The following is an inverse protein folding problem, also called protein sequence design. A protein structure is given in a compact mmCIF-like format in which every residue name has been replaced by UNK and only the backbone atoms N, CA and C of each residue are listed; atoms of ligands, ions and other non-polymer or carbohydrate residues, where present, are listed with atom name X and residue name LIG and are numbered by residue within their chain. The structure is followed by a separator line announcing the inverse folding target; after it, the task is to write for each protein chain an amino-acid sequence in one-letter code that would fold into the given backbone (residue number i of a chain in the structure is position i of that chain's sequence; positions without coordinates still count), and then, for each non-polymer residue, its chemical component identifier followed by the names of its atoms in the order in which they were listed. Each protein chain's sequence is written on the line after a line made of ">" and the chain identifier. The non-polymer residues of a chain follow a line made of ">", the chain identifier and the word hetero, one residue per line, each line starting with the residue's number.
data_IF_640898661253
#
_entry.id   IF_640898661253
#
_cell.length_a   1.000
_cell.length_b   1.000
_cell.length_c   1.000
_cell.angle_alpha   90.00
_cell.angle_beta   90.00
_cell.angle_gamma   90.00
#
_symmetry.space_group_name_H-M   'P 1'
#
loop_
_entity.id
_entity.type
_entity.pdbx_description
1 polymer ?
#
# COMPACT_ATOMS: atom_id res chain seq x y z
N UNK A 1 -14.90 -3.38 0.01
CA UNK A 1 -13.50 -2.78 0.07
C UNK A 1 -12.75 -4.31 -1.04
N UNK A 2 -11.69 -3.80 -1.77
CA UNK A 2 -11.07 -4.24 -2.44
C UNK A 2 -9.22 -5.06 -1.92
N UNK A 3 -9.16 -5.91 -2.72
CA UNK A 3 -8.36 -6.60 -1.76
C UNK A 3 -7.08 -5.75 -1.64
N UNK A 4 -6.68 -4.97 -2.63
CA UNK A 4 -5.39 -3.91 -2.41
C UNK A 4 -5.73 -2.77 -1.58
N UNK A 5 -7.06 -2.21 -1.12
CA UNK A 5 -6.94 -1.47 0.16
C UNK A 5 -6.93 -2.00 1.31
N UNK A 6 -7.36 -3.38 1.53
CA UNK A 6 -7.05 -4.30 2.75
C UNK A 6 -5.66 -4.14 3.12
N UNK A 7 -4.87 -5.12 1.75
CA UNK A 7 -3.52 -5.22 2.09
C UNK A 7 -2.71 -4.30 2.52
N UNK A 8 -2.89 -2.88 2.07
CA UNK A 8 -2.45 -1.92 2.33
C UNK A 8 -2.75 -0.98 3.70
N UNK A 9 -3.65 -1.00 3.90
CA UNK A 9 -4.17 -0.72 5.34
C UNK A 9 -3.79 -1.62 6.68
N UNK A 10 -3.90 -2.81 6.05
CA UNK A 10 -3.28 -3.81 7.47
C UNK A 10 -1.93 -3.79 6.94
N UNK A 11 -0.93 -3.45 6.27
CA UNK A 11 0.65 -3.25 6.06
C UNK A 11 0.73 -3.49 7.40
N UNK A 12 1.95 -4.22 8.52
CA UNK A 12 2.50 -3.34 9.38
C UNK A 12 3.70 -2.98 8.78
N UNK A 13 4.28 -1.86 9.10
CA UNK A 13 5.13 -1.56 8.59
C UNK A 13 6.65 -0.72 9.70
N UNK A 14 6.09 -1.84 10.68
CA UNK A 14 7.79 -1.46 11.72
C UNK A 14 8.12 -3.13 12.09
N UNK A 15 7.10 -4.15 12.04
CA UNK A 15 7.31 -5.73 12.73
C UNK A 15 7.68 -6.30 11.25
N UNK A 16 9.23 -6.53 10.90
CA UNK A 16 9.25 -7.27 9.87
C UNK A 16 9.00 -8.73 9.73
N UNK A 17 8.91 -9.06 11.30
CA UNK A 17 8.35 -10.60 11.39
C UNK A 17 6.79 -10.17 10.55
N UNK A 18 5.96 -10.14 10.98
CA UNK A 18 4.56 -9.93 10.59
C UNK A 18 3.88 -9.25 9.29
N UNK A 19 5.31 -8.34 8.65
CA UNK A 19 4.98 -7.88 7.07
C UNK A 19 5.42 -8.87 6.37
N UNK A 20 6.41 -9.94 6.90
CA UNK A 20 6.54 -11.24 6.42
C UNK A 20 5.42 -11.73 5.81
N UNK A 21 4.44 -12.08 7.21
CA UNK A 21 3.55 -13.03 6.96
C UNK A 21 2.26 -11.76 6.03
N UNK A 22 2.17 -10.91 6.01
CA UNK A 22 1.16 -10.84 5.38
C UNK A 22 1.68 -10.13 3.77
N UNK A 23 3.25 -10.13 3.74
CA UNK A 23 3.34 -10.06 2.09
C UNK A 23 3.66 -11.41 1.71
N UNK A 24 3.75 -12.82 2.64
CA UNK A 24 3.84 -13.99 1.97
C UNK A 24 2.28 -14.41 1.34
N UNK A 25 0.96 -13.46 2.14
CA UNK A 25 -0.21 -14.43 2.20
C UNK A 25 -0.50 -13.11 0.67
N UNK A 26 0.00 -12.40 0.01
CA UNK A 26 -0.38 -10.71 -1.07
C UNK A 26 0.52 -11.64 -2.09
N UNK A 27 1.94 -12.09 -1.67
CA UNK A 27 3.09 -12.03 -2.82
C UNK A 27 2.74 -12.92 -4.27
N UNK A 28 2.94 -12.49 -5.49
CA UNK A 28 2.81 -13.80 -6.64
C UNK A 28 4.18 -14.37 -6.73
N UNK A 29 5.31 -14.12 -5.45
CA UNK A 29 6.49 -14.54 -6.04
C UNK A 29 7.85 -14.56 -4.01
N UNK A 30 8.21 -15.42 -4.16
CA UNK A 30 9.14 -15.17 -2.74
C UNK A 30 9.97 -13.31 -2.35
N UNK A 31 10.26 -13.27 -4.25
CA UNK A 31 11.17 -12.23 -4.10
C UNK A 31 10.37 -10.90 -4.05
N UNK A 32 8.87 -10.76 -4.19
CA UNK A 32 8.20 -9.62 -3.69
C UNK A 32 7.67 -9.74 -1.96
N UNK A 33 8.08 -10.44 -1.26
CA UNK A 33 7.97 -11.38 -0.33
C UNK A 33 9.74 -10.45 0.83
N UNK A 34 10.43 -10.32 0.11
CA UNK A 34 12.02 -9.95 0.49
C UNK A 34 11.82 -8.79 0.13
N UNK A 35 11.34 -8.23 -0.95
CA UNK A 35 11.16 -6.36 -1.28
C UNK A 35 10.16 -5.97 -0.51
N UNK A 36 9.31 -6.56 0.17
CA UNK A 36 8.61 -5.76 0.86
C UNK A 36 8.80 -5.84 2.28
N UNK A 37 9.23 -6.71 2.43
CA UNK A 37 10.14 -6.96 3.66
C UNK A 37 11.65 -6.14 4.08
N UNK A 38 12.26 -6.06 3.16
CA UNK A 38 13.36 -4.96 2.93
C UNK A 38 12.58 -3.69 3.13
N UNK A 39 11.49 -3.09 2.72
CA UNK A 39 11.13 -1.62 2.72
C UNK A 39 10.48 -1.62 4.04
N UNK A 40 10.21 -1.89 4.75
CA UNK A 40 10.16 -2.09 6.39
C UNK A 40 11.04 -2.26 7.00
N UNK A 41 12.21 -2.97 7.10
CA UNK A 41 13.56 -2.71 7.71
C UNK A 41 14.29 -1.08 7.19
N UNK A 42 14.20 -0.94 6.07
CA UNK A 42 14.42 0.29 5.59
C UNK A 42 13.79 1.55 6.24
N UNK A 43 12.51 1.57 6.25
CA UNK A 43 11.81 2.55 7.42
C UNK A 43 12.19 2.18 9.06
N UNK A 44 12.29 0.91 9.82
CA UNK A 44 13.11 0.55 10.54
C UNK A 44 14.29 1.97 10.62
N UNK A 45 15.15 1.70 10.32
CA UNK A 45 16.71 2.43 9.81
C UNK A 45 16.42 3.42 10.03
N UNK A 46 15.17 4.50 8.62
CA UNK A 46 15.41 5.74 8.70
C UNK A 46 14.63 6.04 10.06
N UNK A 47 14.16 5.95 11.01
CA UNK A 47 13.54 6.17 12.65
C UNK A 47 14.57 5.24 13.60
N UNK A 48 15.97 5.24 13.26
CA UNK A 48 17.05 4.82 14.09
C UNK A 48 16.35 3.43 15.19
N UNK A 49 15.35 2.68 14.35
CA UNK A 49 15.13 1.23 14.90
C UNK A 49 16.56 0.51 14.39
N UNK A 50 16.80 -0.88 15.12
CA UNK A 50 17.21 -2.17 14.71
C UNK A 50 16.75 -2.62 13.31
N UNK A 51 16.96 -2.81 12.44
CA UNK A 51 16.75 -3.07 10.92
C UNK A 51 15.95 -4.42 11.51
N UNK A 52 15.67 -4.95 12.10
CA UNK A 52 14.55 -6.60 12.17
C UNK A 52 14.16 -6.17 13.63
N UNK A 53 12.49 -6.91 14.15
CA UNK A 53 12.16 -6.79 15.29
C UNK A 53 11.13 -6.28 15.35
N UNK A 54 10.21 -6.65 16.56
CA UNK A 54 8.73 -5.83 16.30
C UNK A 54 8.61 -4.45 16.45
N UNK A 55 7.35 -3.97 16.06
CA UNK A 55 7.13 -2.67 16.38
C UNK A 55 7.32 -2.37 18.03
N UNK A 56 8.16 -1.29 18.45
CA UNK A 56 8.36 -1.29 19.11
C UNK A 56 7.24 -0.44 20.47
N UNK A 57 7.33 -1.45 21.60
CA UNK A 57 5.82 -1.08 22.79
C UNK A 57 5.47 0.57 22.72
N UNK A 58 4.28 0.90 22.33
CA UNK A 58 3.14 2.47 22.12
C UNK A 58 3.57 2.62 21.41
N UNK A 59 4.12 2.66 20.22
CA UNK A 59 3.80 2.60 18.88
C UNK A 59 2.65 2.20 17.60
N UNK A 60 2.11 3.19 17.50
CA UNK A 60 1.38 2.26 16.49
C UNK A 60 1.22 3.03 15.49
N UNK A 61 0.90 2.32 14.29
CA UNK A 61 0.36 3.26 12.83
C UNK A 61 -1.03 2.72 11.95
N UNK A 62 -1.58 3.87 11.60
CA UNK A 62 -2.50 3.66 11.69
C UNK A 62 -2.92 3.93 9.49
N UNK A 63 -3.20 3.25 8.77
CA UNK A 63 -3.42 4.00 7.04
C UNK A 63 -5.02 3.97 6.69
N UNK A 64 -5.40 4.96 6.19
CA UNK A 64 -6.55 4.93 5.83
C UNK A 64 -6.51 5.21 4.61
N UNK A 65 -7.19 4.25 3.46
CA UNK A 65 -7.29 4.50 2.14
C UNK A 65 -8.65 5.02 2.06
N UNK A 66 -8.30 6.51 1.76
CA UNK A 66 -9.58 7.40 0.70
C UNK A 66 -10.62 7.13 -0.33
N UNK A 67 -9.37 6.70 -1.41
CA UNK A 67 -9.72 6.60 -2.96
C UNK A 67 -9.26 5.67 -3.28
N UNK A 68 -9.25 5.00 -5.00
CA UNK A 68 -8.93 4.05 -5.22
C UNK A 68 -9.00 4.91 -6.99
N UNK A 69 -7.73 4.34 -7.14
CA UNK A 69 -8.59 4.23 -9.15
C UNK A 69 -7.68 3.08 -9.62
N UNK A 70 -8.71 1.88 -10.34
CA UNK A 70 -7.89 0.41 -10.82
C UNK A 70 -7.86 1.01 -12.42
N UNK A 71 -6.95 -0.08 -12.93
CA UNK A 71 -6.73 -0.10 -14.45
C UNK A 71 -6.00 -1.11 -15.03
N UNK A 72 -6.55 -1.95 -15.58
CA UNK A 72 -6.02 -3.12 -16.16
C UNK A 72 -4.98 -2.99 -17.27
N UNK A 73 -3.75 -3.50 -16.93
CA UNK A 73 -2.23 -3.51 -17.63
C UNK A 73 -2.68 -4.23 -18.83
N UNK A 74 -3.43 -5.49 -19.19
CA UNK A 74 -3.37 -6.31 -20.41
C UNK A 74 -4.57 -5.92 -20.96
N UNK A 75 -5.17 -6.87 -21.45
CA UNK A 75 -6.36 -7.29 -22.57
C UNK A 75 -7.15 -8.09 -22.02
N UNK A 76 -6.71 -9.48 -20.64
CA UNK A 76 -7.98 -10.63 -19.84
C UNK A 76 -8.35 -9.41 -18.51
N UNK A 77 -7.65 -8.28 -18.36
CA UNK A 77 -8.11 -8.06 -17.04
C UNK A 77 -7.45 -9.11 -15.76
N UNK A 78 -6.04 -9.42 -15.75
CA UNK A 78 -5.80 -10.52 -15.02
C UNK A 78 -4.87 -10.05 -14.65
N UNK A 79 -4.14 -8.70 -15.18
CA UNK A 79 -3.55 -7.77 -14.43
C UNK A 79 -3.65 -6.54 -14.32
N UNK A 80 -3.81 -5.75 -13.04
CA UNK A 80 -4.29 -4.55 -12.96
C UNK A 80 -3.33 -3.90 -12.12
N UNK A 81 -3.74 -2.41 -12.01
CA UNK A 81 -3.06 -1.54 -11.23
C UNK A 81 -3.84 -0.92 -10.55
N UNK A 82 -3.76 -0.73 -9.02
CA UNK A 82 -4.46 0.02 -8.30
C UNK A 82 -4.07 1.12 -7.33
N UNK A 83 -4.33 2.14 -7.83
CA UNK A 83 -3.39 3.52 -7.15
C UNK A 83 -4.45 3.83 -5.86
N UNK A 84 -4.09 4.38 -4.70
CA UNK A 84 -4.47 3.83 -3.40
C UNK A 84 -3.93 5.54 -3.23
N UNK A 85 -5.17 6.56 -2.75
CA UNK A 85 -4.51 7.99 -1.99
C UNK A 85 -5.16 7.51 -0.72
N UNK A 86 -4.26 7.60 0.55
CA UNK A 86 -4.27 7.18 1.87
C UNK A 86 -3.04 8.47 2.51
N UNK A 87 -4.17 8.77 4.05
CA UNK A 87 -3.94 9.38 5.13
C UNK A 87 -3.03 8.29 5.85
N UNK A 88 -1.74 8.36 6.76
CA UNK A 88 -0.85 7.76 7.57
C UNK A 88 -0.85 8.16 8.81
N UNK A 89 -1.00 7.75 9.82
CA UNK A 89 -1.04 8.18 11.11
C UNK A 89 -0.16 7.46 12.09
N UNK A 90 0.85 8.20 12.56
CA UNK A 90 1.61 7.47 14.12
C UNK A 90 1.12 7.84 15.28
N UNK A 91 0.28 7.24 16.11
CA UNK A 91 0.59 7.37 17.36
C UNK A 91 1.14 6.56 18.50
N UNK A 92 1.98 7.55 19.25
CA UNK A 92 2.85 7.18 20.15
C UNK A 92 2.10 7.52 21.72
N UNK A 93 2.17 6.30 22.53
CA UNK A 93 1.70 6.32 24.06
C UNK A 93 2.31 7.51 24.86
N UNK A 94 1.74 7.77 25.10
CA UNK A 94 1.61 9.23 25.88
C UNK A 94 2.21 10.47 25.71
N UNK A 95 2.43 10.39 24.38
CA UNK A 95 2.77 11.37 23.40
C UNK A 95 1.46 11.99 22.81
N UNK A 96 0.64 11.10 22.09
CA UNK A 96 -0.57 11.14 21.02
C UNK A 96 -0.04 11.07 19.95
N UNK A 97 -0.90 11.66 18.59
CA UNK A 97 -0.57 11.23 17.33
C UNK A 97 1.00 12.32 17.26
N UNK A 98 1.24 11.83 15.55
CA UNK A 98 1.94 12.51 15.13
C UNK A 98 1.77 13.66 14.74
N UNK A 99 2.75 15.24 14.93
CA UNK A 99 2.78 16.03 14.84
C UNK A 99 2.55 16.62 12.93
N UNK A 100 2.99 15.49 11.95
CA UNK A 100 3.43 15.45 10.63
C UNK A 100 2.79 14.26 10.19
N UNK A 101 1.59 14.13 10.14
CA UNK A 101 1.06 12.23 9.24
C UNK A 101 1.35 12.71 7.88
N UNK A 102 1.33 11.94 7.28
CA UNK A 102 1.14 11.41 5.76
C UNK A 102 -0.09 11.88 5.53
N UNK A 103 -0.51 12.89 4.62
CA UNK A 103 -1.83 12.94 4.41
C UNK A 103 -2.02 13.27 2.56
N UNK A 104 -2.92 12.69 2.11
CA UNK A 104 -2.97 12.69 0.99
C UNK A 104 -2.29 12.28 -0.32
N UNK A 105 -1.44 11.10 0.41
CA UNK A 105 -0.30 10.54 -0.31
C UNK A 105 -0.79 9.59 -1.50
N UNK A 106 0.03 9.42 -2.94
CA UNK A 106 -0.75 8.26 -3.38
C UNK A 106 0.22 7.30 -3.20
N UNK A 107 0.21 6.32 -3.47
CA UNK A 107 0.89 5.08 -3.92
C UNK A 107 0.30 3.99 -5.11
N UNK A 108 0.69 2.81 -5.23
CA UNK A 108 0.09 2.14 -6.23
C UNK A 108 0.81 0.80 -5.95
N UNK A 109 0.07 -0.58 -6.54
CA UNK A 109 -0.11 -1.78 -6.39
C UNK A 109 -0.42 -2.35 -7.79
N UNK A 110 0.59 -3.33 -8.20
CA UNK A 110 0.53 -4.00 -9.47
C UNK A 110 -0.04 -5.20 -9.30
N UNK A 111 -1.14 -5.59 -9.17
CA UNK A 111 -1.47 -6.80 -8.58
C UNK A 111 -2.36 -8.01 -9.88
N UNK A 112 -1.96 -9.18 -9.92
CA UNK A 112 -1.96 -10.82 -11.15
C UNK A 112 -2.77 -11.27 -10.32
N UNK A 113 -3.60 -11.68 -10.91
CA UNK A 113 -4.89 -12.74 -10.83
C UNK A 113 -4.15 -14.05 -10.89
N UNK A 114 -3.62 -14.90 -9.72
CA UNK A 114 -3.63 -16.41 -9.46
C UNK A 114 -3.79 -16.78 -8.78
N UNK A 115 -4.17 -18.52 -8.80
CA UNK A 115 -4.94 -19.22 -8.03
C UNK A 115 -5.78 -18.80 -7.26
N UNK A 116 -6.89 -18.12 -7.58
CA UNK A 116 -7.99 -17.06 -7.78
C UNK A 116 -7.94 -16.30 -6.60
N UNK A 117 -7.00 -15.60 -6.39
CA UNK A 117 -6.49 -14.46 -5.82
C UNK A 117 -5.84 -13.55 -6.61
N UNK A 118 -5.73 -11.96 -6.06
CA UNK A 118 -5.17 -10.71 -6.69
C UNK A 118 -3.99 -10.95 -5.68
N UNK A 119 -2.86 -10.99 -6.29
CA UNK A 119 -1.12 -11.04 -6.04
C UNK A 119 -0.33 -10.09 -6.19
N UNK A 120 0.39 -9.46 -5.37
CA UNK A 120 0.95 -8.17 -5.89
C UNK A 120 2.24 -8.90 -6.36
N UNK A 121 2.82 -7.90 -7.36
CA UNK A 121 4.02 -8.40 -8.28
C UNK A 121 4.68 -6.76 -8.59
N UNK A 122 6.27 -7.40 -9.04
CA UNK A 122 6.81 -6.15 -9.23
C UNK A 122 7.26 -6.50 -10.90
N UNK A 123 6.84 -7.10 -11.64
CA UNK A 123 7.08 -7.58 -12.82
C UNK A 123 7.52 -6.49 -13.74
N UNK A 124 8.43 -6.34 -14.22
CA UNK A 124 9.10 -5.00 -15.40
C UNK A 124 8.40 -5.05 -16.14
N UNK A 125 7.63 -5.97 -16.95
CA UNK A 125 6.81 -6.02 -18.08
C UNK A 125 5.61 -5.21 -17.92
N UNK A 126 5.20 -5.45 -16.63
CA UNK A 126 4.03 -4.54 -15.90
C UNK A 126 4.15 -3.21 -15.79
N UNK A 127 5.21 -3.27 -14.80
CA UNK A 127 5.45 -2.02 -14.05
C UNK A 127 5.85 -0.76 -15.59
N UNK A 128 6.43 -0.93 -16.84
CA UNK A 128 6.23 -0.51 -18.17
C UNK A 128 5.48 0.15 -18.39
N UNK A 129 3.98 -0.70 -18.23
CA UNK A 129 2.88 -0.14 -19.10
C UNK A 129 1.86 0.79 -18.14
N UNK A 130 2.86 1.22 -16.64
CA UNK A 130 1.82 2.15 -16.01
C UNK A 130 1.87 3.28 -16.84
N UNK A 131 0.16 4.07 -16.83
CA UNK A 131 0.79 5.23 -17.20
C UNK A 131 -0.50 5.76 -15.96
N UNK A 132 -0.20 6.81 -15.28
CA UNK A 132 -1.08 7.81 -14.88
C UNK A 132 -0.61 7.25 -13.07
N UNK A 133 -0.83 8.28 -11.79
CA UNK A 133 -2.31 8.85 -12.05
C UNK A 133 -1.99 10.51 -13.09
N UNK A 134 -2.93 11.10 -13.17
CA UNK A 134 -2.58 12.44 -13.70
C UNK A 134 -2.56 13.22 -12.44
N UNK A 135 -1.83 14.64 -12.05
CA UNK A 135 -1.79 14.98 -10.97
C UNK A 135 -3.16 16.02 -11.13
N UNK A 136 -4.01 16.04 -10.45
CA UNK A 136 -5.67 16.85 -9.78
C UNK A 136 -5.46 16.63 -8.49
N UNK A 137 -6.48 17.49 -8.10
CA UNK A 137 -6.69 17.84 -6.55
C UNK A 137 -7.88 16.34 -6.45
N UNK A 138 -7.67 15.80 -5.21
CA UNK A 138 -8.20 14.30 -5.19
C UNK A 138 -9.91 14.58 -5.19
N UNK A 139 -10.54 16.12 -4.61
CA UNK A 139 -11.82 15.98 -4.18
C UNK A 139 -12.50 16.87 -5.67
N UNK A 140 -11.45 17.07 -6.97
CA UNK A 140 -12.06 17.70 -8.05
C UNK A 140 -12.81 16.77 -8.64
N UNK A 141 -13.81 17.51 -9.36
CA UNK A 141 -14.40 16.76 -10.65
C UNK A 141 -13.61 15.88 -11.47
N UNK A 142 -12.53 16.44 -11.84
CA UNK A 142 -11.87 16.04 -12.47
C UNK A 142 -11.20 14.36 -12.15
N UNK A 143 -10.53 14.50 -11.24
CA UNK A 143 -10.59 12.91 -10.25
C UNK A 143 -11.07 12.17 -10.49
N UNK A 144 -12.78 12.28 -10.29
CA UNK A 144 -14.30 11.25 -10.58
C UNK A 144 -13.89 10.93 -11.96
N UNK A 145 -13.79 12.13 -13.03
CA UNK A 145 -13.89 11.53 -14.34
C UNK A 145 -12.74 10.80 -14.71
N UNK A 146 -11.70 10.86 -14.36
CA UNK A 146 -10.45 10.05 -14.44
C UNK A 146 -10.49 8.76 -13.87
N UNK A 147 -12.10 8.03 -13.24
CA UNK A 147 -11.83 6.86 -12.79
C UNK A 147 -11.97 7.06 -11.19
N UNK A 148 -10.96 7.78 -10.61
CA UNK A 148 -11.12 7.87 -9.01
C UNK A 148 -12.19 6.99 -8.21
N UNK A 149 -12.83 6.62 -7.40
CA UNK A 149 -13.43 5.83 -6.69
C UNK A 149 -13.37 6.28 -5.15
N UNK A 150 -13.81 6.79 -4.31
CA UNK A 150 -14.24 7.24 -2.60
C UNK A 150 -13.97 5.29 -2.19
N UNK A 151 -12.91 5.27 -1.24
CA UNK A 151 -13.81 3.97 -0.38
C UNK A 151 -14.51 4.56 0.57
N UNK A 152 -15.95 3.65 0.71
CA UNK A 152 -16.68 4.37 1.64
C UNK A 152 -16.38 3.21 2.94
N UNK A 153 -16.61 3.57 4.04
CA UNK A 153 -16.49 2.87 5.25
C UNK A 153 -17.68 1.92 5.35
N UNK A 154 -17.69 0.58 5.85
CA UNK A 154 -18.39 -0.58 5.17
C UNK A 154 -19.62 0.16 6.18
#
# INVERSE_FOLDING_TARGET
>A
MSAAVSYWEDLDLLDDVIARQQWSAIAASPAIVDEGVSEVRKLREGVGLPPSGGTPDGITFSTNVKAVLARSLDRTGDVVVVWMSYDRFATVKGKGADDNPLRDETTDLVLTWQDGDWKVTSEAKYKAKIRGPHAYDPASKYAWADGWRRVTDG
#
